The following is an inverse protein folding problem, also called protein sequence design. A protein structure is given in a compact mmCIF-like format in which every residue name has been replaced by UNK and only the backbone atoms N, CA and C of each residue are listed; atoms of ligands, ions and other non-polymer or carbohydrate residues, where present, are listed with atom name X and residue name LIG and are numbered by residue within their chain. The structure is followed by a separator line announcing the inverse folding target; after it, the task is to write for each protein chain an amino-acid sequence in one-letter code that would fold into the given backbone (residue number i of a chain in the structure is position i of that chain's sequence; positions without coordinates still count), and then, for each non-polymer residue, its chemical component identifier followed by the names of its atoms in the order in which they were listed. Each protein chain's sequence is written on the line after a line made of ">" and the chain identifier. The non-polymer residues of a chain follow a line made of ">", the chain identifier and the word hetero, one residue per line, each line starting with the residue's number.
data_IF_740604269430
#
_entry.id   IF_740604269430
#
_cell.length_a   1.000
_cell.length_b   1.000
_cell.length_c   1.000
_cell.angle_alpha   90.00
_cell.angle_beta   90.00
_cell.angle_gamma   90.00
#
_symmetry.space_group_name_H-M   'P 1'
#
loop_
_entity.id
_entity.type
_entity.pdbx_description
1 polymer ?
#
# COMPACT_ATOMS: atom_id res chain seq x y z
N UNK A 1 -13.35 4.39 -1.91
CA UNK A 1 -12.66 3.82 -0.90
C UNK A 1 -14.53 3.02 -0.41
N UNK A 2 -15.21 3.77 0.45
CA UNK A 2 -16.73 3.11 0.29
C UNK A 2 -17.43 2.38 -1.10
N UNK A 3 -17.38 3.00 -1.80
CA UNK A 3 -18.03 2.57 -3.05
C UNK A 3 -17.51 1.48 -3.42
N UNK A 4 -15.98 1.24 -3.43
CA UNK A 4 -15.49 0.04 -4.03
C UNK A 4 -15.71 -0.95 -3.02
N UNK A 5 -16.22 -1.06 -1.55
CA UNK A 5 -16.29 -1.89 -0.64
C UNK A 5 -17.75 -1.97 -0.68
N UNK A 6 -18.58 -0.96 -1.44
CA UNK A 6 -20.23 -1.41 -1.30
C UNK A 6 -20.67 -1.96 -2.93
N UNK A 7 -19.87 -1.90 -3.74
CA UNK A 7 -19.55 -2.88 -4.70
C UNK A 7 -19.11 -4.34 -4.88
N UNK A 8 -18.65 -4.74 -4.09
CA UNK A 8 -18.12 -6.17 -3.62
C UNK A 8 -19.18 -7.07 -3.22
N UNK A 9 -19.41 -8.00 -3.98
CA UNK A 9 -20.57 -9.02 -3.27
C UNK A 9 -20.12 -9.53 -2.53
N UNK A 10 -20.98 -10.74 -1.61
CA UNK A 10 -20.76 -11.35 -0.49
C UNK A 10 -19.76 -12.12 -0.86
N UNK A 11 -18.80 -12.94 -0.24
CA UNK A 11 -17.37 -13.58 -0.70
C UNK A 11 -16.63 -13.17 -1.42
N UNK A 12 -16.83 -11.52 -1.77
CA UNK A 12 -16.00 -11.33 -3.36
C UNK A 12 -14.43 -10.91 -2.72
N UNK A 13 -13.48 -11.19 -3.33
CA UNK A 13 -12.09 -10.60 -2.66
C UNK A 13 -11.82 -8.75 -3.28
N UNK A 14 -11.27 -8.36 -2.32
CA UNK A 14 -10.52 -6.94 -2.20
C UNK A 14 -9.23 -6.97 -2.77
N UNK A 15 -8.74 -7.08 -3.86
CA UNK A 15 -6.84 -6.77 -3.51
C UNK A 15 -6.14 -4.88 -3.56
N UNK A 16 -5.47 -5.26 -2.71
CA UNK A 16 -5.01 -3.90 -3.01
C UNK A 16 -3.47 -4.10 -2.52
N UNK A 17 -2.70 -2.65 -3.25
CA UNK A 17 -1.40 -2.90 -3.09
C UNK A 17 -1.37 -0.57 -3.30
N UNK A 18 -0.50 -0.77 -1.79
CA UNK A 18 -0.19 1.06 -1.61
C UNK A 18 1.08 1.15 -1.01
N UNK A 19 1.52 2.67 -1.20
CA UNK A 19 2.48 3.24 -0.04
C UNK A 19 1.96 3.23 1.15
N UNK A 20 2.95 3.00 2.68
CA UNK A 20 2.65 3.62 3.79
C UNK A 20 3.06 4.80 4.02
N UNK A 21 1.91 5.04 4.85
CA UNK A 21 2.21 6.66 5.50
C UNK A 21 3.19 6.87 6.44
N UNK A 22 4.37 6.45 6.08
CA UNK A 22 5.81 6.77 7.26
C UNK A 22 6.60 7.18 6.61
N UNK A 23 7.25 7.83 7.44
CA UNK A 23 8.68 8.70 7.67
C UNK A 23 10.22 8.08 6.37
N UNK A 24 9.68 6.55 6.45
CA UNK A 24 10.76 5.92 5.49
C UNK A 24 10.46 5.88 4.20
N UNK A 25 8.78 5.96 4.16
CA UNK A 25 8.23 5.59 2.51
C UNK A 25 8.37 7.14 2.10
N UNK A 26 8.25 7.94 2.72
CA UNK A 26 8.50 9.75 2.08
C UNK A 26 9.82 9.15 1.45
N UNK A 27 10.62 9.31 2.34
CA UNK A 27 12.18 9.29 2.09
C UNK A 27 12.50 8.74 0.72
N UNK A 28 12.08 7.46 0.50
CA UNK A 28 12.54 6.30 -0.31
C UNK A 28 11.50 6.44 -1.76
N UNK A 29 10.37 6.93 -0.93
CA UNK A 29 9.17 6.81 -2.63
C UNK A 29 9.64 8.40 -3.50
N UNK A 30 9.58 9.46 -2.92
CA UNK A 30 9.65 10.75 -2.83
C UNK A 30 11.13 10.99 -3.54
N UNK A 31 11.93 11.45 -1.95
CA UNK A 31 13.13 12.16 -2.50
C UNK A 31 14.23 10.98 -2.98
N UNK A 32 14.20 9.63 -2.55
CA UNK A 32 15.50 9.11 -3.40
C UNK A 32 15.08 8.77 -4.61
N UNK A 33 13.39 8.35 -5.15
CA UNK A 33 12.55 7.93 -6.09
C UNK A 33 13.00 9.14 -7.35
N UNK A 34 12.17 9.97 -7.00
CA UNK A 34 11.80 11.03 -7.93
C UNK A 34 13.02 12.34 -7.91
N UNK A 35 13.46 12.87 -6.75
CA UNK A 35 14.31 13.70 -6.68
C UNK A 35 15.57 13.04 -6.94
N UNK A 36 16.73 12.48 -6.30
CA UNK A 36 17.86 12.18 -6.35
C UNK A 36 17.90 11.19 -7.03
N UNK A 37 17.14 10.33 -7.57
CA UNK A 37 17.55 9.41 -8.56
C UNK A 37 17.20 9.85 -10.37
N UNK A 38 15.81 10.35 -10.53
CA UNK A 38 15.04 10.88 -11.52
C UNK A 38 14.69 9.16 -11.90
N UNK A 39 14.39 8.71 -11.27
CA UNK A 39 13.52 7.28 -11.91
C UNK A 39 11.88 7.61 -12.21
N UNK A 40 11.33 8.69 -11.80
CA UNK A 40 9.97 8.96 -11.61
C UNK A 40 10.13 10.45 -11.89
N UNK A 41 9.28 10.85 -12.64
CA UNK A 41 8.92 12.58 -12.78
C UNK A 41 8.66 13.13 -11.09
N UNK A 42 9.12 14.41 -11.00
CA UNK A 42 8.76 15.01 -9.59
C UNK A 42 7.21 15.08 -9.38
N UNK A 43 6.81 14.89 -8.10
CA UNK A 43 5.12 15.06 -7.83
C UNK A 43 4.39 13.72 -8.39
N UNK A 44 5.18 12.63 -8.62
CA UNK A 44 4.56 11.31 -8.67
C UNK A 44 3.68 10.75 -7.63
N UNK A 45 4.39 10.71 -6.48
CA UNK A 45 4.14 10.34 -5.36
C UNK A 45 3.72 11.82 -4.30
N UNK A 46 1.89 11.85 -4.01
CA UNK A 46 1.56 12.68 -2.67
C UNK A 46 1.46 11.95 -1.48
N UNK A 47 2.65 12.36 -0.58
CA UNK A 47 3.06 11.51 0.89
C UNK A 47 1.61 11.90 1.57
N UNK A 48 0.47 12.81 1.74
CA UNK A 48 -0.69 12.91 1.57
C UNK A 48 -1.83 12.22 1.53
N UNK A 49 -1.88 11.48 0.49
CA UNK A 49 -2.38 10.43 -0.40
C UNK A 49 -1.92 9.23 0.18
N UNK A 50 -1.03 8.99 0.70
CA UNK A 50 -0.81 7.59 1.68
C UNK A 50 -1.51 7.09 2.61
N UNK A 51 -1.81 6.02 3.09
CA UNK A 51 -2.57 5.70 3.97
C UNK A 51 -1.87 4.62 4.33
N UNK A 52 -2.13 4.08 6.22
CA UNK A 52 -1.22 3.72 6.96
C UNK A 52 -2.24 1.90 6.76
N UNK A 53 -1.42 0.71 6.85
CA UNK A 53 -2.05 -0.42 7.02
C UNK A 53 -3.29 -0.45 8.14
N UNK A 54 -3.29 -0.15 9.40
CA UNK A 54 -3.97 -0.22 10.12
C UNK A 54 -5.49 0.96 9.75
N UNK A 55 -4.92 1.88 9.28
CA UNK A 55 -6.17 2.60 8.74
C UNK A 55 -6.90 2.08 7.81
N UNK A 56 -6.28 1.37 6.88
CA UNK A 56 -6.96 0.65 5.80
C UNK A 56 -7.81 -0.33 6.43
N UNK A 57 -7.04 -1.04 7.09
CA UNK A 57 -7.89 -2.35 7.87
C UNK A 57 -9.47 -1.91 8.26
N UNK A 58 -9.63 -0.57 9.05
CA UNK A 58 -10.52 -0.37 9.88
C UNK A 58 -11.04 0.15 8.73
N UNK A 59 -11.12 1.03 7.96
CA UNK A 59 -12.16 1.18 6.49
C UNK A 59 -12.66 -0.04 5.99
N UNK A 60 -12.00 -1.22 5.84
CA UNK A 60 -12.17 -2.47 5.50
C UNK A 60 -13.55 -2.79 6.44
N UNK A 61 -13.25 -3.02 8.16
CA UNK A 61 -13.91 -3.51 8.81
C UNK A 61 -15.29 -2.89 9.05
N UNK A 62 -15.40 -1.23 8.82
CA UNK A 62 -16.36 -0.09 8.93
C UNK A 62 -17.50 -0.54 7.99
N UNK A 63 -16.83 -1.84 6.66
CA UNK A 63 -17.53 -2.04 5.91
C UNK A 63 -17.91 -3.59 5.52
N UNK A 64 -17.57 -4.16 6.60
CA UNK A 64 -18.28 -5.57 6.35
C UNK A 64 -17.14 -6.49 5.97
N UNK A 65 -15.59 -5.77 4.94
CA UNK A 65 -14.96 -6.70 4.99
C UNK A 65 -13.57 -6.91 6.10
N UNK A 66 -13.17 -8.61 5.86
CA UNK A 66 -12.09 -8.72 6.74
C UNK A 66 -11.13 -8.78 5.91
N UNK A 67 -9.72 -8.49 6.55
CA UNK A 67 -8.48 -8.35 5.99
C UNK A 67 -7.84 -9.31 6.04
N UNK A 68 -7.39 -10.42 5.07
CA UNK A 68 -6.99 -11.65 5.35
C UNK A 68 -5.74 -11.74 5.54
N UNK A 69 -5.24 -11.19 4.52
CA UNK A 69 -3.64 -10.80 4.61
C UNK A 69 -2.53 -9.78 4.08
N UNK A 70 -1.68 -8.94 4.67
CA UNK A 70 -0.51 -8.10 4.21
C UNK A 70 0.76 -8.34 4.60
N UNK A 71 1.17 -8.02 3.09
CA UNK A 71 2.65 -8.49 2.88
C UNK A 71 3.73 -7.05 2.15
N UNK A 72 4.84 -6.82 2.65
CA UNK A 72 5.40 -5.83 1.83
C UNK A 72 5.84 -5.98 0.84
N UNK A 73 6.08 -5.10 0.48
CA UNK A 73 7.03 -5.03 -0.82
C UNK A 73 8.58 -4.41 -0.80
N UNK A 74 9.53 -5.31 -0.84
CA UNK A 74 10.77 -4.36 -0.54
C UNK A 74 11.53 -4.28 -1.40
N UNK A 75 11.98 -3.32 -1.71
CA UNK A 75 12.93 -2.91 -2.86
C UNK A 75 14.54 -3.41 -2.29
N UNK A 76 15.06 -4.27 -3.36
CA UNK A 76 16.81 -4.62 -3.00
C UNK A 76 17.32 -3.72 -3.85
N UNK A 77 18.43 -2.76 -2.95
CA UNK A 77 19.01 -2.11 -4.38
C UNK A 77 20.58 -2.71 -5.01
N UNK A 78 20.77 -3.79 -3.80
CA UNK A 78 21.73 -4.57 -4.54
C UNK A 78 21.58 -5.62 -6.00
N UNK A 79 20.54 -6.24 -5.51
CA UNK A 79 19.57 -6.78 -6.78
C UNK A 79 18.69 -6.10 -7.79
N UNK A 80 18.53 -4.37 -7.93
CA UNK A 80 17.47 -3.66 -8.60
C UNK A 80 16.12 -4.34 -8.28
N UNK A 81 15.99 -5.17 -7.41
CA UNK A 81 14.58 -6.03 -7.83
C UNK A 81 14.15 -5.87 -6.38
N UNK A 82 12.37 -5.90 -6.57
CA UNK A 82 11.60 -5.82 -5.52
C UNK A 82 11.17 -7.42 -5.04
N UNK A 83 11.36 -7.97 -3.51
CA UNK A 83 10.61 -9.08 -3.02
C UNK A 83 8.99 -8.68 -2.00
N UNK A 84 8.67 -9.89 -2.18
CA UNK A 84 7.69 -9.63 -1.52
C UNK A 84 7.95 -10.39 0.09
N UNK A 85 7.77 -9.48 1.54
CA UNK A 85 8.16 -9.98 2.72
C UNK A 85 7.18 -9.51 3.58
N UNK A 86 7.77 -9.35 5.05
CA UNK A 86 6.83 -8.54 5.91
C UNK A 86 6.85 -7.36 6.36
N UNK A 87 7.82 -6.59 6.11
CA UNK A 87 8.13 -4.92 5.78
C UNK A 87 7.40 -4.45 5.28
N UNK A 88 6.56 -4.45 5.42
CA UNK A 88 4.99 -2.64 5.39
C UNK A 88 6.08 -1.70 5.35
N UNK A 89 7.11 -1.26 5.80
CA UNK A 89 7.15 -0.13 6.57
C UNK A 89 7.40 1.06 5.16
N UNK A 90 7.36 0.76 3.87
CA UNK A 90 7.57 1.71 2.32
C UNK A 90 6.29 1.35 1.91
N UNK A 91 5.86 0.21 1.23
CA UNK A 91 5.14 -0.32 0.20
C UNK A 91 4.63 -1.81 0.68
N UNK A 92 2.61 -2.03 0.72
CA UNK A 92 2.59 -3.13 1.32
C UNK A 92 1.29 -3.34 0.45
N UNK A 93 0.84 -4.59 -0.01
CA UNK A 93 -0.12 -5.37 -0.68
C UNK A 93 -0.89 -6.59 0.26
N UNK A 94 -2.11 -6.42 -0.02
CA UNK A 94 -2.72 -7.59 0.55
C UNK A 94 -4.09 -7.79 -0.16
N UNK A 95 -5.09 -8.63 0.56
CA UNK A 95 -6.09 -9.21 0.14
C UNK A 95 -7.02 -8.69 1.71
N UNK A 96 -8.59 -8.51 1.06
CA UNK A 96 -9.43 -8.96 1.76
C UNK A 96 -10.78 -10.42 1.05
N UNK A 97 -11.45 -9.89 2.22
CA UNK A 97 -12.71 -10.62 1.74
C UNK A 97 -13.88 -9.98 2.57
N UNK A 98 -15.11 -10.01 2.05
CA UNK A 98 -16.20 -9.10 2.31
C UNK A 98 -17.30 -10.65 2.77
N UNK A 99 -17.58 -10.36 3.78
CA UNK A 99 -18.48 -11.32 5.09
C UNK A 99 -20.12 -11.45 3.97
#
# INVERSE_FOLDING_TARGET
>A
MKEACTALAPGGVFLFSTINKTLKARLLAIFVAEDLLGMLPTGTHDYDRFIRPSTLVSIFNDNGIGVEDIKGLVYSALSFSFKVGSDTSVNYMGYAIKE
#
